data_IF_936993645688
#
_entry.id   IF_936993645688
#
_cell.length_a   1.000
_cell.length_b   1.000
_cell.length_c   1.000
_cell.angle_alpha   90.00
_cell.angle_beta   90.00
_cell.angle_gamma   90.00
#
_symmetry.space_group_name_H-M   'P 1'
#
loop_
_entity.id
_entity.type
_entity.pdbx_description
1 polymer ?
2 branched ?
3 non-polymer ?
4 non-polymer ?
5 non-polymer ?
6 water ?
#
# COMPACT_ATOMS: atom_id res chain seq x y z
N UNK A 9 1.35 -25.16 18.97
CA UNK A 9 0.52 -24.25 18.17
C UNK A 9 1.17 -22.87 18.01
N UNK A 10 1.86 -22.66 16.88
CA UNK A 10 2.46 -21.36 16.58
C UNK A 10 1.42 -20.29 16.29
N UNK A 11 1.73 -19.03 16.61
CA UNK A 11 0.89 -17.87 16.28
C UNK A 11 0.64 -17.81 14.77
N UNK A 12 -0.56 -17.41 14.36
CA UNK A 12 -0.86 -17.22 12.94
C UNK A 12 -1.39 -15.82 12.70
N UNK A 13 -1.09 -15.27 11.53
CA UNK A 13 -1.49 -13.92 11.20
C UNK A 13 -1.94 -13.83 9.75
N UNK A 14 -3.13 -13.25 9.55
CA UNK A 14 -3.68 -12.95 8.24
C UNK A 14 -3.68 -11.43 8.05
N UNK A 15 -2.98 -10.97 7.01
CA UNK A 15 -2.87 -9.54 6.66
C UNK A 15 -3.72 -9.27 5.44
N UNK A 16 -4.72 -8.41 5.59
CA UNK A 16 -5.70 -8.15 4.53
C UNK A 16 -5.64 -6.70 4.09
N UNK A 17 -5.54 -6.46 2.79
CA UNK A 17 -5.56 -5.09 2.25
C UNK A 17 -6.69 -4.93 1.27
N UNK A 18 -7.53 -3.93 1.52
CA UNK A 18 -8.50 -3.46 0.55
C UNK A 18 -7.92 -2.21 -0.04
N UNK A 19 -7.48 -2.30 -1.29
CA UNK A 19 -6.74 -1.20 -1.90
C UNK A 19 -7.51 0.12 -1.87
N UNK A 20 -6.83 1.19 -1.47
CA UNK A 20 -7.39 2.53 -1.61
C UNK A 20 -8.47 2.91 -0.59
N UNK A 21 -8.38 2.33 0.61
CA UNK A 21 -9.38 2.57 1.63
C UNK A 21 -8.96 3.76 2.50
N UNK A 22 -9.39 4.94 2.06
CA UNK A 22 -9.17 6.22 2.74
C UNK A 22 -9.72 6.13 4.15
N UNK A 23 -8.93 6.57 5.14
CA UNK A 23 -9.29 6.46 6.56
C UNK A 23 -10.66 7.06 6.90
N UNK A 24 -10.94 8.25 6.40
CA UNK A 24 -12.20 8.90 6.79
C UNK A 24 -13.44 8.35 6.12
N UNK A 25 -13.27 7.37 5.22
CA UNK A 25 -14.43 6.63 4.74
C UNK A 25 -15.18 6.08 5.96
N UNK A 26 -14.45 5.68 7.00
CA UNK A 26 -15.10 5.11 8.20
C UNK A 26 -16.06 6.09 8.89
N UNK A 27 -15.80 7.39 8.73
CA UNK A 27 -16.59 8.41 9.40
C UNK A 27 -17.77 8.87 8.57
N UNK A 28 -17.77 8.53 7.28
CA UNK A 28 -18.78 9.06 6.35
C UNK A 28 -19.74 8.03 5.74
N UNK A 29 -19.53 6.76 6.07
CA UNK A 29 -20.38 5.69 5.56
C UNK A 29 -20.59 4.69 6.67
N UNK A 30 -21.57 3.80 6.51
CA UNK A 30 -21.88 2.81 7.54
C UNK A 30 -21.15 1.50 7.25
N UNK A 31 -20.36 1.03 8.22
CA UNK A 31 -19.71 -0.26 8.10
C UNK A 31 -20.08 -1.22 9.23
N UNK A 32 -21.32 -1.73 9.24
CA UNK A 32 -21.75 -2.64 10.31
C UNK A 32 -20.83 -3.84 10.55
N UNK A 33 -20.38 -4.52 9.50
CA UNK A 33 -19.46 -5.65 9.67
C UNK A 33 -18.08 -5.24 10.18
N UNK A 34 -17.52 -4.16 9.65
CA UNK A 34 -16.23 -3.66 10.12
C UNK A 34 -16.35 -3.22 11.57
N UNK A 35 -17.44 -2.52 11.88
CA UNK A 35 -17.74 -2.05 13.24
C UNK A 35 -17.69 -3.24 14.19
N UNK A 36 -18.28 -4.36 13.78
CA UNK A 36 -18.31 -5.59 14.58
C UNK A 36 -16.91 -6.16 14.82
N UNK A 37 -16.13 -6.22 13.75
CA UNK A 37 -14.74 -6.67 13.79
C UNK A 37 -13.94 -5.80 14.77
N UNK A 38 -14.17 -4.50 14.71
CA UNK A 38 -13.48 -3.49 15.55
C UNK A 38 -13.88 -3.59 17.01
N UNK A 39 -15.15 -3.90 17.26
CA UNK A 39 -15.76 -3.85 18.59
C UNK A 39 -15.06 -4.74 19.60
N UNK A 40 -14.55 -5.86 19.10
CA UNK A 40 -13.88 -6.85 19.90
C UNK A 40 -12.41 -6.91 19.54
N UNK A 41 -11.94 -5.86 18.88
CA UNK A 41 -10.55 -5.80 18.44
C UNK A 41 -10.02 -4.41 18.60
N UNK A 42 -9.12 -4.00 17.70
CA UNK A 42 -8.53 -2.68 17.80
C UNK A 42 -8.71 -1.91 16.50
N UNK A 43 -8.76 -0.58 16.62
CA UNK A 43 -8.81 0.27 15.44
C UNK A 43 -7.74 1.35 15.58
N UNK A 44 -6.95 1.53 14.52
CA UNK A 44 -6.10 2.70 14.38
C UNK A 44 -6.80 3.61 13.37
N UNK A 45 -7.22 4.79 13.80
CA UNK A 45 -8.15 5.58 12.98
C UNK A 45 -7.57 6.07 11.67
N UNK A 46 -6.28 6.39 11.68
CA UNK A 46 -5.58 6.71 10.45
C UNK A 46 -4.08 6.39 10.56
N UNK A 47 -3.55 5.84 9.49
CA UNK A 47 -2.17 5.42 9.41
C UNK A 47 -1.43 6.41 8.51
N UNK A 48 -0.31 6.95 8.98
CA UNK A 48 0.50 7.82 8.12
C UNK A 48 1.33 6.94 7.21
N UNK A 49 1.03 6.95 5.91
CA UNK A 49 1.68 6.05 4.99
C UNK A 49 2.94 6.71 4.42
N UNK A 50 3.48 6.21 3.32
CA UNK A 50 4.76 6.73 2.79
C UNK A 50 4.63 7.37 1.41
N UNK A 51 5.43 8.39 1.18
CA UNK A 51 5.53 9.05 -0.13
C UNK A 51 6.43 8.23 -1.07
N UNK A 52 6.05 8.01 -2.33
CA UNK A 52 4.77 8.48 -2.90
C UNK A 52 3.64 7.53 -2.54
N UNK A 53 2.43 8.06 -2.45
CA UNK A 53 1.33 7.28 -1.88
C UNK A 53 0.62 6.43 -2.93
N UNK A 54 1.40 5.53 -3.55
CA UNK A 54 0.90 4.64 -4.58
C UNK A 54 0.88 3.22 -4.06
N UNK A 55 0.26 2.33 -4.84
CA UNK A 55 -0.02 0.96 -4.41
C UNK A 55 1.16 0.06 -4.18
N UNK A 56 2.00 -0.08 -5.20
CA UNK A 56 3.13 -0.99 -5.05
C UNK A 56 4.11 -0.54 -3.96
N UNK A 57 4.45 0.76 -3.93
CA UNK A 57 5.40 1.20 -2.88
C UNK A 57 4.83 1.03 -1.48
N UNK A 58 3.56 1.35 -1.26
CA UNK A 58 3.06 1.25 0.10
C UNK A 58 2.81 -0.17 0.56
N UNK A 59 2.36 -1.04 -0.34
CA UNK A 59 2.23 -2.45 0.08
C UNK A 59 3.56 -3.01 0.51
N UNK A 60 4.62 -2.63 -0.19
CA UNK A 60 5.93 -3.18 0.18
C UNK A 60 6.40 -2.59 1.49
N UNK A 61 6.06 -1.33 1.74
CA UNK A 61 6.41 -0.76 3.02
C UNK A 61 5.72 -1.49 4.18
N UNK A 62 4.45 -1.86 4.01
CA UNK A 62 3.75 -2.61 5.03
C UNK A 62 4.52 -3.88 5.40
N UNK A 63 5.01 -4.62 4.41
CA UNK A 63 5.65 -5.92 4.68
C UNK A 63 7.16 -5.88 4.87
N UNK A 64 7.76 -4.69 4.82
CA UNK A 64 9.20 -4.54 5.08
C UNK A 64 9.55 -3.56 6.19
N UNK A 65 8.59 -2.70 6.55
CA UNK A 65 8.87 -1.63 7.51
C UNK A 65 9.81 -0.56 7.01
N UNK A 66 10.00 -0.46 5.70
CA UNK A 66 10.95 0.48 5.13
C UNK A 66 10.30 1.58 4.34
N UNK A 67 10.94 2.74 4.38
CA UNK A 67 10.67 3.82 3.45
C UNK A 67 10.98 3.42 2.00
N UNK A 68 10.38 4.12 1.05
CA UNK A 68 10.48 3.71 -0.35
C UNK A 68 11.90 3.83 -0.90
N UNK A 69 12.65 4.83 -0.47
CA UNK A 69 14.03 4.96 -0.95
C UNK A 69 14.85 3.76 -0.52
N UNK A 70 14.41 3.09 0.54
CA UNK A 70 15.16 1.97 1.12
C UNK A 70 14.76 0.62 0.54
N UNK A 71 13.45 0.37 0.37
CA UNK A 71 13.02 -0.91 -0.20
C UNK A 71 13.04 -0.94 -1.72
N UNK A 72 13.12 0.23 -2.35
CA UNK A 72 13.40 0.33 -3.78
C UNK A 72 12.20 0.29 -4.70
N UNK A 73 11.00 0.13 -4.16
CA UNK A 73 9.82 0.20 -5.01
C UNK A 73 9.27 1.60 -4.85
N UNK A 74 9.72 2.50 -5.71
CA UNK A 74 9.49 3.93 -5.49
C UNK A 74 8.29 4.43 -6.27
N UNK A 75 7.72 3.58 -7.13
CA UNK A 75 6.53 3.96 -7.86
C UNK A 75 5.90 2.72 -8.49
N UNK A 76 4.70 2.87 -9.05
CA UNK A 76 4.11 1.77 -9.80
C UNK A 76 4.75 1.60 -11.17
N UNK A 77 5.37 2.66 -11.67
CA UNK A 77 6.13 2.61 -12.93
C UNK A 77 7.52 3.14 -12.68
N UNK A 78 8.54 2.31 -12.95
CA UNK A 78 9.93 2.70 -12.73
C UNK A 78 10.80 2.37 -13.93
N UNK A 79 11.92 3.07 -14.02
CA UNK A 79 12.94 2.81 -15.04
C UNK A 79 14.32 2.86 -14.37
N UNK A 80 15.10 1.81 -14.54
CA UNK A 80 16.46 1.79 -14.02
C UNK A 80 17.40 2.07 -15.18
N UNK A 81 18.02 3.24 -15.18
CA UNK A 81 18.83 3.67 -16.31
C UNK A 81 20.02 2.76 -16.55
N UNK A 82 20.59 2.22 -15.49
CA UNK A 82 21.80 1.41 -15.62
C UNK A 82 21.54 0.06 -16.32
N UNK A 83 20.53 -0.68 -15.85
CA UNK A 83 20.21 -1.99 -16.43
C UNK A 83 19.27 -1.86 -17.63
N UNK A 84 18.67 -0.67 -17.76
CA UNK A 84 17.62 -0.36 -18.77
C UNK A 84 16.31 -1.08 -18.51
N UNK A 85 16.17 -1.64 -17.31
CA UNK A 85 14.95 -2.36 -16.96
C UNK A 85 13.78 -1.44 -16.69
N UNK A 86 12.61 -1.94 -17.07
CA UNK A 86 11.34 -1.25 -16.77
C UNK A 86 10.46 -2.08 -15.82
N UNK A 87 9.76 -1.38 -14.94
CA UNK A 87 8.80 -1.99 -14.02
C UNK A 87 7.47 -1.30 -14.23
N UNK A 88 6.39 -2.09 -14.24
CA UNK A 88 5.06 -1.53 -14.16
C UNK A 88 4.17 -2.54 -13.45
N UNK A 89 2.92 -2.15 -13.14
CA UNK A 89 2.06 -3.03 -12.34
C UNK A 89 1.90 -4.41 -12.97
N UNK A 90 1.69 -4.42 -14.29
CA UNK A 90 1.63 -5.67 -15.03
C UNK A 90 3.01 -6.33 -15.16
N UNK A 91 4.01 -5.50 -15.51
CA UNK A 91 5.36 -6.00 -15.76
C UNK A 91 6.18 -5.97 -14.47
N UNK A 92 5.77 -6.77 -13.49
CA UNK A 92 6.29 -6.60 -12.14
C UNK A 92 6.95 -7.85 -11.60
N UNK A 93 7.35 -8.77 -12.48
CA UNK A 93 7.84 -10.06 -12.01
C UNK A 93 9.34 -10.34 -12.03
N UNK A 94 10.13 -9.36 -12.44
CA UNK A 94 11.59 -9.48 -12.35
C UNK A 94 12.01 -9.22 -10.91
N UNK A 95 12.61 -10.22 -10.25
CA UNK A 95 13.05 -10.11 -8.86
C UNK A 95 13.97 -8.90 -8.60
N UNK A 96 14.67 -8.45 -9.64
CA UNK A 96 15.51 -7.26 -9.56
C UNK A 96 14.81 -6.15 -8.79
N UNK A 97 13.52 -5.99 -9.08
CA UNK A 97 12.77 -4.86 -8.52
C UNK A 97 12.38 -5.03 -7.08
N UNK A 98 12.38 -6.27 -6.60
CA UNK A 98 11.91 -6.60 -5.24
C UNK A 98 13.07 -6.86 -4.26
N UNK A 99 14.26 -7.09 -4.81
CA UNK A 99 15.35 -7.65 -4.02
C UNK A 99 16.15 -6.67 -3.17
N UNK A 100 15.76 -5.40 -3.16
CA UNK A 100 16.46 -4.47 -2.26
C UNK A 100 15.99 -4.60 -0.82
N UNK A 101 14.95 -5.40 -0.60
CA UNK A 101 14.44 -5.66 0.74
C UNK A 101 14.01 -7.10 0.86
N UNK A 102 13.63 -7.51 2.08
CA UNK A 102 13.15 -8.86 2.34
C UNK A 102 11.80 -8.76 3.04
N UNK A 103 10.72 -9.12 2.33
CA UNK A 103 9.40 -8.95 2.92
C UNK A 103 9.09 -10.04 3.95
N UNK A 104 8.13 -9.78 4.82
CA UNK A 104 7.88 -10.65 5.98
C UNK A 104 7.47 -12.06 5.59
N UNK A 105 6.79 -12.21 4.45
CA UNK A 105 6.42 -13.58 4.04
C UNK A 105 7.64 -14.45 3.78
N UNK A 106 8.74 -13.83 3.39
CA UNK A 106 9.96 -14.57 3.12
C UNK A 106 10.58 -15.00 4.45
N UNK A 107 10.83 -14.05 5.34
CA UNK A 107 11.36 -14.39 6.67
C UNK A 107 10.52 -15.47 7.34
N UNK A 108 9.20 -15.39 7.21
CA UNK A 108 8.33 -16.42 7.77
C UNK A 108 8.53 -17.76 7.07
N UNK A 109 8.60 -17.76 5.74
CA UNK A 109 8.77 -18.99 4.95
C UNK A 109 10.08 -19.73 5.27
N UNK A 110 11.08 -18.98 5.72
CA UNK A 110 12.43 -19.50 5.95
C UNK A 110 12.59 -20.19 7.31
N UNK A 111 11.58 -20.08 8.18
CA UNK A 111 11.62 -20.77 9.46
C UNK A 111 11.24 -22.23 9.28
N UNK A 112 11.85 -23.11 10.08
CA UNK A 112 11.54 -24.52 10.01
C UNK A 112 10.08 -24.78 10.44
N UNK A 113 9.44 -25.71 9.73
CA UNK A 113 8.08 -26.10 10.04
C UNK A 113 7.06 -24.97 10.01
N UNK A 114 7.29 -23.97 9.15
CA UNK A 114 6.34 -22.89 8.95
C UNK A 114 6.17 -22.58 7.47
N UNK A 115 4.98 -22.16 7.06
CA UNK A 115 4.79 -21.71 5.68
C UNK A 115 4.12 -20.35 5.63
N UNK A 116 4.31 -19.69 4.49
CA UNK A 116 3.55 -18.48 4.17
C UNK A 116 2.54 -18.80 3.06
N UNK A 117 1.44 -18.06 3.01
CA UNK A 117 0.45 -18.22 1.96
C UNK A 117 0.05 -16.83 1.44
N UNK A 118 -0.45 -16.78 0.21
CA UNK A 118 -0.79 -15.48 -0.36
C UNK A 118 -1.93 -15.56 -1.36
N UNK A 119 -2.77 -14.53 -1.34
CA UNK A 119 -3.86 -14.43 -2.31
C UNK A 119 -3.87 -13.03 -2.91
N UNK A 120 -2.98 -12.82 -3.86
CA UNK A 120 -2.98 -11.66 -4.78
C UNK A 120 -2.24 -10.43 -4.27
N UNK A 121 -1.58 -10.53 -3.14
CA UNK A 121 -0.84 -9.38 -2.60
C UNK A 121 0.35 -9.07 -3.51
N UNK A 122 0.58 -7.77 -3.77
CA UNK A 122 1.69 -7.38 -4.66
C UNK A 122 3.05 -8.00 -4.28
N UNK A 123 3.66 -8.69 -5.25
CA UNK A 123 4.97 -9.31 -5.07
C UNK A 123 4.93 -10.75 -4.60
N UNK A 124 3.77 -11.25 -4.21
CA UNK A 124 3.74 -12.57 -3.58
C UNK A 124 3.82 -13.67 -4.62
N UNK A 125 3.67 -13.32 -5.89
CA UNK A 125 3.87 -14.27 -6.98
C UNK A 125 5.29 -14.17 -7.59
N UNK A 126 6.19 -13.50 -6.88
CA UNK A 126 7.56 -13.31 -7.37
C UNK A 126 8.55 -13.92 -6.37
N UNK A 127 9.52 -14.71 -6.83
CA UNK A 127 10.54 -15.15 -5.87
C UNK A 127 11.47 -13.99 -5.47
N UNK A 128 11.60 -13.76 -4.18
CA UNK A 128 12.38 -12.64 -3.67
C UNK A 128 13.47 -13.23 -2.80
N UNK A 129 14.72 -12.88 -3.11
CA UNK A 129 15.87 -13.58 -2.54
C UNK A 129 15.69 -15.10 -2.65
N UNK A 130 15.19 -15.52 -3.82
CA UNK A 130 15.05 -16.93 -4.18
C UNK A 130 14.00 -17.68 -3.35
N UNK A 131 13.13 -16.94 -2.69
CA UNK A 131 12.12 -17.56 -1.83
C UNK A 131 10.72 -17.14 -2.21
N UNK A 132 9.86 -18.14 -2.39
CA UNK A 132 8.46 -17.86 -2.65
C UNK A 132 7.61 -18.58 -1.61
N UNK A 133 6.45 -18.01 -1.31
CA UNK A 133 5.51 -18.62 -0.36
C UNK A 133 5.10 -19.99 -0.85
N UNK A 134 4.85 -20.89 0.10
CA UNK A 134 4.40 -22.25 -0.21
C UNK A 134 3.15 -22.25 -1.05
N UNK A 135 2.25 -21.33 -0.75
CA UNK A 135 0.98 -21.19 -1.46
C UNK A 135 0.86 -19.76 -1.91
N UNK A 136 0.54 -19.57 -3.17
CA UNK A 136 0.33 -18.22 -3.67
C UNK A 136 -0.55 -18.28 -4.90
N UNK A 137 -1.05 -17.13 -5.33
CA UNK A 137 -1.83 -17.08 -6.55
C UNK A 137 -1.15 -16.14 -7.51
N UNK A 138 -0.94 -16.60 -8.74
CA UNK A 138 -0.47 -15.70 -9.78
C UNK A 138 -1.47 -14.58 -9.97
N UNK A 139 -1.00 -13.33 -10.02
CA UNK A 139 -1.95 -12.23 -10.01
C UNK A 139 -2.95 -12.28 -11.15
N UNK A 140 -4.23 -12.18 -10.80
CA UNK A 140 -5.33 -12.21 -11.76
C UNK A 140 -6.51 -11.48 -11.12
N UNK A 141 -6.74 -10.24 -11.54
CA UNK A 141 -7.76 -9.43 -10.90
C UNK A 141 -9.20 -9.96 -11.08
N UNK A 142 -9.37 -10.91 -12.00
CA UNK A 142 -10.70 -11.48 -12.24
C UNK A 142 -11.15 -12.48 -11.19
N UNK A 143 -10.20 -13.00 -10.41
CA UNK A 143 -10.52 -13.98 -9.39
C UNK A 143 -11.36 -13.32 -8.31
N UNK A 144 -12.50 -13.92 -8.00
CA UNK A 144 -13.44 -13.34 -7.07
C UNK A 144 -12.87 -13.23 -5.67
N UNK A 145 -13.46 -12.35 -4.87
CA UNK A 145 -13.04 -12.25 -3.47
C UNK A 145 -13.30 -13.56 -2.76
N UNK A 146 -14.45 -14.19 -3.04
CA UNK A 146 -14.82 -15.44 -2.38
C UNK A 146 -13.75 -16.49 -2.55
N UNK A 147 -13.22 -16.59 -3.76
CA UNK A 147 -12.20 -17.55 -4.07
C UNK A 147 -10.89 -17.23 -3.36
N UNK A 148 -10.52 -15.95 -3.36
CA UNK A 148 -9.35 -15.52 -2.61
C UNK A 148 -9.52 -15.85 -1.13
N UNK A 149 -10.69 -15.54 -0.60
CA UNK A 149 -11.00 -15.71 0.82
C UNK A 149 -11.05 -17.18 1.21
N UNK A 150 -11.79 -17.95 0.43
CA UNK A 150 -11.96 -19.36 0.78
C UNK A 150 -10.64 -20.11 0.73
N UNK A 151 -9.82 -19.83 -0.28
CA UNK A 151 -8.49 -20.44 -0.39
C UNK A 151 -7.48 -20.03 0.68
N UNK A 152 -7.41 -18.73 0.97
CA UNK A 152 -6.45 -18.29 1.96
C UNK A 152 -6.80 -18.83 3.35
N UNK A 153 -8.09 -18.91 3.66
CA UNK A 153 -8.54 -19.41 4.95
C UNK A 153 -8.43 -20.94 5.04
N UNK A 154 -8.65 -21.64 3.92
CA UNK A 154 -8.41 -23.08 3.88
C UNK A 154 -6.94 -23.33 4.19
N UNK A 155 -6.06 -22.58 3.54
CA UNK A 155 -4.61 -22.73 3.73
C UNK A 155 -4.24 -22.48 5.20
N UNK A 156 -4.76 -21.41 5.79
CA UNK A 156 -4.53 -21.13 7.22
C UNK A 156 -5.04 -22.24 8.12
N UNK A 157 -6.17 -22.85 7.75
CA UNK A 157 -6.84 -23.84 8.59
C UNK A 157 -6.19 -25.21 8.50
N UNK A 158 -5.90 -25.61 7.27
CA UNK A 158 -5.28 -26.90 6.99
C UNK A 158 -3.77 -26.71 6.93
N UNK A 159 -3.15 -27.27 5.90
CA UNK A 159 -1.71 -27.08 5.63
C UNK A 159 -0.77 -27.71 6.67
N UNK A 160 0.18 -28.49 6.15
CA UNK A 160 1.28 -29.08 6.91
C UNK A 160 2.57 -28.99 6.10
N UNK A 161 3.58 -28.27 6.62
CA UNK A 161 3.58 -27.55 7.92
C UNK A 161 2.56 -26.39 8.00
N UNK A 162 2.27 -25.90 9.22
CA UNK A 162 1.23 -24.87 9.36
C UNK A 162 1.54 -23.57 8.63
N UNK A 163 0.50 -22.98 8.05
CA UNK A 163 0.61 -21.63 7.50
C UNK A 163 0.46 -20.66 8.65
N UNK A 164 1.47 -19.83 8.86
CA UNK A 164 1.50 -18.93 10.01
C UNK A 164 1.41 -17.48 9.60
N UNK A 165 1.68 -17.21 8.33
CA UNK A 165 1.52 -15.85 7.78
C UNK A 165 0.83 -15.94 6.43
N UNK A 166 -0.20 -15.12 6.22
CA UNK A 166 -0.97 -15.15 4.99
C UNK A 166 -1.34 -13.74 4.58
N UNK A 167 -1.37 -13.49 3.27
CA UNK A 167 -1.82 -12.19 2.78
C UNK A 167 -3.07 -12.34 1.91
N UNK A 168 -3.92 -11.32 1.93
CA UNK A 168 -5.14 -11.32 1.12
C UNK A 168 -5.33 -9.91 0.59
N UNK A 169 -5.58 -9.79 -0.71
CA UNK A 169 -5.63 -8.48 -1.36
C UNK A 169 -6.85 -8.32 -2.24
N UNK A 170 -7.43 -7.13 -2.24
CA UNK A 170 -8.61 -6.85 -3.07
C UNK A 170 -8.40 -5.47 -3.70
N UNK A 171 -8.89 -5.30 -4.94
CA UNK A 171 -8.62 -4.10 -5.74
C UNK A 171 -9.53 -2.93 -5.42
N UNK A 172 -10.61 -3.18 -4.69
CA UNK A 172 -11.53 -2.11 -4.27
C UNK A 172 -11.30 -1.79 -2.82
N UNK A 173 -11.61 -0.54 -2.38
CA UNK A 173 -12.33 0.51 -3.13
C UNK A 173 -11.47 1.42 -4.01
N UNK A 174 -10.20 1.09 -4.23
CA UNK A 174 -9.34 1.88 -5.11
C UNK A 174 -9.90 2.05 -6.52
N UNK A 175 -10.23 0.93 -7.17
CA UNK A 175 -10.62 1.00 -8.57
C UNK A 175 -11.80 1.94 -8.79
N UNK A 176 -12.84 1.79 -7.98
CA UNK A 176 -14.01 2.65 -8.15
C UNK A 176 -13.81 4.06 -7.61
N UNK A 177 -12.97 4.20 -6.58
CA UNK A 177 -12.57 5.51 -6.12
C UNK A 177 -11.94 6.33 -7.22
N UNK A 178 -11.14 5.69 -8.08
CA UNK A 178 -10.59 6.36 -9.27
C UNK A 178 -11.69 6.76 -10.24
N UNK A 179 -12.64 5.85 -10.46
CA UNK A 179 -13.69 6.07 -11.45
C UNK A 179 -14.66 7.21 -11.06
N UNK A 180 -15.13 7.18 -9.82
CA UNK A 180 -16.13 8.15 -9.37
C UNK A 180 -15.56 9.37 -8.65
N UNK A 181 -14.42 9.19 -7.98
CA UNK A 181 -13.91 10.22 -7.08
C UNK A 181 -14.54 10.07 -5.71
N UNK A 182 -13.76 10.32 -4.65
CA UNK A 182 -14.27 10.01 -3.30
C UNK A 182 -15.40 10.93 -2.89
N UNK A 183 -15.60 12.03 -3.63
CA UNK A 183 -16.67 12.95 -3.27
C UNK A 183 -18.03 12.56 -3.82
N UNK A 184 -18.05 11.57 -4.71
CA UNK A 184 -19.31 11.05 -5.23
C UNK A 184 -19.89 10.08 -4.23
N UNK A 185 -20.63 10.61 -3.26
CA UNK A 185 -21.10 9.79 -2.17
C UNK A 185 -22.14 8.74 -2.57
N UNK A 186 -22.99 9.07 -3.54
CA UNK A 186 -23.96 8.07 -4.00
C UNK A 186 -23.28 6.82 -4.50
N UNK A 187 -22.31 6.99 -5.40
CA UNK A 187 -21.64 5.83 -5.96
C UNK A 187 -20.64 5.19 -5.02
N UNK A 188 -19.89 6.00 -4.27
CA UNK A 188 -18.91 5.42 -3.35
C UNK A 188 -19.60 4.64 -2.23
N UNK A 189 -20.80 5.06 -1.87
CA UNK A 189 -21.49 4.33 -0.80
C UNK A 189 -21.79 2.87 -1.18
N UNK A 190 -22.10 2.65 -2.45
CA UNK A 190 -22.37 1.29 -2.93
C UNK A 190 -21.07 0.49 -3.01
N UNK A 191 -20.00 1.14 -3.45
CA UNK A 191 -18.68 0.53 -3.45
C UNK A 191 -18.28 0.09 -2.06
N UNK A 192 -18.41 0.98 -1.10
CA UNK A 192 -17.95 0.71 0.25
C UNK A 192 -18.85 -0.25 1.01
N UNK A 193 -20.14 -0.27 0.66
CA UNK A 193 -21.03 -1.24 1.27
C UNK A 193 -20.59 -2.64 0.86
N UNK A 194 -20.22 -2.78 -0.42
CA UNK A 194 -19.70 -4.05 -0.90
C UNK A 194 -18.45 -4.47 -0.13
N UNK A 195 -17.56 -3.51 0.14
CA UNK A 195 -16.39 -3.81 0.96
C UNK A 195 -16.78 -4.28 2.36
N UNK A 196 -17.75 -3.60 2.99
CA UNK A 196 -18.20 -4.03 4.30
C UNK A 196 -18.78 -5.44 4.26
N UNK A 197 -19.59 -5.72 3.25
CA UNK A 197 -20.08 -7.10 3.03
C UNK A 197 -18.95 -8.13 2.91
N UNK A 198 -17.89 -7.79 2.20
CA UNK A 198 -16.77 -8.69 2.06
C UNK A 198 -16.09 -8.91 3.40
N UNK A 199 -16.04 -7.88 4.22
CA UNK A 199 -15.44 -8.03 5.56
C UNK A 199 -16.34 -8.95 6.38
N UNK A 200 -17.64 -8.83 6.16
CA UNK A 200 -18.58 -9.73 6.80
C UNK A 200 -18.35 -11.15 6.37
N UNK A 201 -18.10 -11.35 5.07
CA UNK A 201 -17.83 -12.68 4.52
C UNK A 201 -16.56 -13.26 5.12
N UNK A 202 -15.58 -12.39 5.32
CA UNK A 202 -14.33 -12.78 5.94
C UNK A 202 -14.57 -13.29 7.35
N UNK A 203 -15.30 -12.51 8.15
CA UNK A 203 -15.55 -12.88 9.54
C UNK A 203 -16.41 -14.15 9.62
N UNK A 204 -17.47 -14.22 8.81
CA UNK A 204 -18.34 -15.40 8.74
C UNK A 204 -17.51 -16.64 8.47
N UNK A 205 -16.59 -16.51 7.53
CA UNK A 205 -15.74 -17.61 7.09
C UNK A 205 -14.81 -18.05 8.18
N UNK A 206 -14.25 -17.09 8.91
CA UNK A 206 -13.35 -17.41 10.02
C UNK A 206 -14.11 -18.13 11.12
N UNK A 207 -15.34 -17.67 11.39
CA UNK A 207 -16.16 -18.31 12.41
C UNK A 207 -16.56 -19.72 11.99
N UNK A 208 -16.91 -19.89 10.73
CA UNK A 208 -17.30 -21.21 10.20
C UNK A 208 -16.19 -22.23 10.39
N UNK A 209 -14.98 -21.84 10.01
CA UNK A 209 -13.81 -22.72 10.10
C UNK A 209 -13.19 -22.82 11.49
N UNK A 210 -13.73 -22.08 12.46
CA UNK A 210 -13.20 -22.09 13.82
C UNK A 210 -11.87 -21.37 13.96
N UNK A 211 -11.67 -20.35 13.14
CA UNK A 211 -10.43 -19.59 13.16
C UNK A 211 -10.60 -18.28 13.89
N UNK A 212 -11.85 -17.87 14.05
CA UNK A 212 -12.15 -16.51 14.48
C UNK A 212 -11.50 -16.16 15.82
N UNK A 213 -11.49 -17.10 16.77
CA UNK A 213 -10.92 -16.80 18.08
C UNK A 213 -9.39 -16.92 18.20
N UNK A 214 -8.75 -17.72 17.34
CA UNK A 214 -7.30 -17.97 17.48
C UNK A 214 -6.41 -17.34 16.41
N UNK A 215 -6.99 -16.91 15.31
CA UNK A 215 -6.24 -16.27 14.24
C UNK A 215 -6.13 -14.76 14.46
N UNK A 216 -4.92 -14.23 14.34
CA UNK A 216 -4.72 -12.78 14.31
C UNK A 216 -5.00 -12.28 12.90
N UNK A 217 -5.88 -11.27 12.80
CA UNK A 217 -6.25 -10.70 11.49
C UNK A 217 -6.06 -9.20 11.51
N UNK A 218 -5.32 -8.69 10.53
CA UNK A 218 -5.17 -7.24 10.33
C UNK A 218 -5.87 -6.90 9.04
N UNK A 219 -6.77 -5.93 9.11
CA UNK A 219 -7.42 -5.39 7.91
C UNK A 219 -6.89 -3.97 7.77
N UNK A 220 -6.29 -3.67 6.63
CA UNK A 220 -5.69 -2.35 6.45
C UNK A 220 -5.73 -1.99 4.96
N UNK A 221 -4.97 -0.98 4.58
CA UNK A 221 -4.91 -0.56 3.17
C UNK A 221 -3.60 0.18 2.91
N UNK A 222 -3.39 0.62 1.69
CA UNK A 222 -2.13 1.23 1.29
C UNK A 222 -2.16 2.77 1.24
N UNK A 223 -3.33 3.34 0.96
CA UNK A 223 -3.45 4.78 0.77
C UNK A 223 -4.93 5.11 0.63
N UNK A 224 -5.23 6.40 0.58
CA UNK A 224 -6.60 6.88 0.35
C UNK A 224 -6.83 7.34 -1.08
N UNK A 225 -7.58 8.42 -1.21
CA UNK A 225 -8.02 8.88 -2.53
C UNK A 225 -8.49 10.32 -2.35
N UNK A 226 -8.29 11.16 -3.34
CA UNK A 226 -8.77 12.54 -3.27
C UNK A 226 -9.37 12.94 -4.61
N UNK A 227 -10.28 13.90 -4.58
CA UNK A 227 -11.01 14.27 -5.79
C UNK A 227 -10.14 15.07 -6.76
N UNK A 228 -10.26 14.75 -8.04
CA UNK A 228 -9.59 15.50 -9.10
C UNK A 228 -10.63 16.20 -9.95
N UNK A 229 -10.20 17.12 -10.81
CA UNK A 229 -11.15 17.98 -11.51
C UNK A 229 -10.54 18.59 -12.75
N UNK A 230 -11.37 18.85 -13.74
CA UNK A 230 -10.96 19.54 -14.96
C UNK A 230 -10.46 20.96 -14.70
N UNK A 231 -10.79 21.50 -13.53
CA UNK A 231 -10.34 22.83 -13.12
C UNK A 231 -8.99 22.80 -12.46
N UNK A 232 -8.44 21.59 -12.28
CA UNK A 232 -7.17 21.41 -11.57
C UNK A 232 -6.22 20.53 -12.34
N UNK A 233 -5.87 20.99 -13.54
CA UNK A 233 -4.95 20.24 -14.41
C UNK A 233 -3.71 21.04 -14.70
N UNK A 234 -2.59 20.34 -14.77
CA UNK A 234 -1.29 20.87 -15.17
C UNK A 234 -0.86 20.11 -16.41
N UNK A 235 -0.91 20.74 -17.57
CA UNK A 235 -0.56 20.05 -18.83
C UNK A 235 0.91 20.26 -19.16
N UNK A 236 1.71 19.19 -19.04
CA UNK A 236 3.15 19.28 -19.30
C UNK A 236 3.43 19.66 -20.75
N UNK A 237 2.58 19.23 -21.68
CA UNK A 237 2.73 19.60 -23.09
C UNK A 237 2.58 21.11 -23.35
N UNK A 238 1.95 21.82 -22.42
CA UNK A 238 1.84 23.27 -22.55
C UNK A 238 3.04 23.99 -21.94
N UNK A 239 3.94 23.23 -21.33
CA UNK A 239 5.05 23.78 -20.58
C UNK A 239 6.41 23.38 -21.12
N UNK A 240 6.48 22.21 -21.77
CA UNK A 240 7.78 21.72 -22.22
C UNK A 240 7.62 20.72 -23.38
N UNK A 241 8.47 20.85 -24.39
CA UNK A 241 8.37 19.93 -25.51
C UNK A 241 8.86 18.55 -25.12
N UNK A 242 8.29 17.53 -25.76
CA UNK A 242 8.64 16.12 -25.55
C UNK A 242 10.10 15.80 -25.76
N UNK A 243 10.76 16.55 -26.63
CA UNK A 243 12.13 16.25 -27.00
C UNK A 243 13.10 16.48 -25.84
N UNK A 244 12.65 17.17 -24.80
CA UNK A 244 13.52 17.58 -23.70
C UNK A 244 13.68 16.45 -22.68
N UNK A 245 12.75 15.50 -22.65
CA UNK A 245 12.70 14.56 -21.53
C UNK A 245 11.95 13.27 -21.83
N UNK A 246 12.18 12.27 -20.98
CA UNK A 246 11.39 11.05 -21.03
C UNK A 246 10.56 10.98 -19.77
N UNK A 247 9.27 10.71 -19.94
CA UNK A 247 8.33 10.58 -18.81
C UNK A 247 8.33 9.15 -18.31
N UNK A 248 8.75 8.96 -17.06
CA UNK A 248 8.81 7.63 -16.47
C UNK A 248 7.51 7.30 -15.70
N UNK A 249 6.90 8.32 -15.10
CA UNK A 249 5.64 8.15 -14.35
C UNK A 249 4.95 9.50 -14.42
N UNK A 250 3.62 9.53 -14.41
CA UNK A 250 2.90 10.77 -14.74
C UNK A 250 2.31 11.57 -13.58
N UNK A 251 1.29 11.04 -12.90
CA UNK A 251 0.57 11.86 -11.95
C UNK A 251 0.19 11.11 -10.70
N UNK A 252 0.19 11.78 -9.53
CA UNK A 252 0.49 13.19 -9.34
C UNK A 252 1.95 13.47 -8.99
N UNK A 253 2.78 12.45 -9.05
CA UNK A 253 4.23 12.63 -8.91
C UNK A 253 4.84 12.20 -10.22
N UNK A 254 5.24 13.18 -11.03
CA UNK A 254 5.84 12.89 -12.34
C UNK A 254 7.32 12.63 -12.15
N UNK A 255 7.80 11.55 -12.77
CA UNK A 255 9.22 11.20 -12.74
C UNK A 255 9.82 11.56 -14.09
N UNK A 256 10.71 12.55 -14.08
CA UNK A 256 11.22 13.17 -15.29
C UNK A 256 12.69 12.82 -15.51
N UNK A 257 12.98 12.19 -16.63
CA UNK A 257 14.36 11.89 -17.04
C UNK A 257 14.77 12.80 -18.21
N UNK A 258 15.56 13.84 -17.90
CA UNK A 258 15.94 14.77 -18.97
C UNK A 258 16.70 14.09 -20.11
N UNK A 259 16.43 14.52 -21.35
CA UNK A 259 17.18 14.09 -22.53
C UNK A 259 18.28 15.12 -22.83
N UNK A 260 18.12 16.33 -22.31
CA UNK A 260 19.12 17.38 -22.50
C UNK A 260 19.56 17.92 -21.14
N UNK A 261 20.31 19.02 -21.13
CA UNK A 261 20.73 19.69 -19.89
C UNK A 261 19.63 19.68 -18.86
N UNK A 262 19.86 19.02 -17.73
CA UNK A 262 18.86 18.97 -16.68
C UNK A 262 18.45 20.37 -16.26
N UNK A 263 19.42 21.28 -16.25
CA UNK A 263 19.15 22.68 -15.92
C UNK A 263 18.10 23.31 -16.83
N UNK A 264 18.20 23.07 -18.13
CA UNK A 264 17.23 23.58 -19.08
C UNK A 264 15.84 22.99 -18.82
N UNK A 265 15.77 21.69 -18.56
CA UNK A 265 14.49 21.05 -18.27
C UNK A 265 13.88 21.60 -16.98
N UNK A 266 14.71 21.73 -15.95
CA UNK A 266 14.28 22.27 -14.66
C UNK A 266 13.76 23.71 -14.81
N UNK A 267 14.46 24.53 -15.58
CA UNK A 267 14.04 25.92 -15.73
C UNK A 267 12.65 26.07 -16.37
N UNK A 268 12.37 25.22 -17.36
CA UNK A 268 11.03 25.16 -17.96
C UNK A 268 10.00 24.67 -16.95
N UNK A 269 10.29 23.54 -16.31
CA UNK A 269 9.30 22.90 -15.45
C UNK A 269 8.98 23.71 -14.20
N UNK A 270 9.97 24.44 -13.67
CA UNK A 270 9.76 25.19 -12.44
C UNK A 270 8.89 26.42 -12.70
N UNK A 271 8.69 26.74 -13.97
CA UNK A 271 7.82 27.85 -14.35
C UNK A 271 6.54 27.43 -15.07
N UNK A 272 6.02 26.26 -14.74
CA UNK A 272 4.87 25.69 -15.42
C UNK A 272 3.54 25.93 -14.68
N UNK A 273 3.51 25.68 -13.39
CA UNK A 273 2.28 25.84 -12.61
C UNK A 273 2.61 26.08 -11.17
N UNK A 274 1.92 27.04 -10.52
CA UNK A 274 2.12 27.19 -9.08
C UNK A 274 1.49 26.07 -8.27
N UNK A 275 0.79 25.16 -8.94
CA UNK A 275 0.08 24.10 -8.21
C UNK A 275 0.84 22.79 -8.18
N UNK A 276 2.14 22.86 -8.47
CA UNK A 276 3.02 21.74 -8.15
C UNK A 276 4.32 22.27 -7.63
N UNK A 277 5.07 21.41 -6.96
CA UNK A 277 6.45 21.71 -6.59
C UNK A 277 7.34 20.95 -7.53
N UNK A 278 8.38 21.59 -8.02
CA UNK A 278 9.32 20.96 -8.93
C UNK A 278 10.65 20.79 -8.19
N UNK A 279 11.09 19.55 -8.03
CA UNK A 279 12.31 19.27 -7.27
C UNK A 279 13.42 18.63 -8.11
N UNK A 280 14.60 19.21 -8.10
CA UNK A 280 15.78 18.41 -8.44
C UNK A 280 15.83 17.30 -7.39
N UNK A 281 16.26 16.11 -7.81
CA UNK A 281 16.34 14.96 -6.91
C UNK A 281 17.00 15.28 -5.56
N UNK A 282 18.11 16.00 -5.62
CA UNK A 282 18.81 16.36 -4.40
C UNK A 282 18.08 17.39 -3.52
N UNK A 283 17.00 17.97 -4.03
CA UNK A 283 16.21 18.94 -3.26
C UNK A 283 14.87 18.37 -2.78
N UNK A 284 14.61 17.09 -3.05
CA UNK A 284 13.38 16.48 -2.59
C UNK A 284 13.37 16.54 -1.07
N UNK A 285 12.26 17.03 -0.49
CA UNK A 285 12.23 17.25 0.97
C UNK A 285 12.58 16.00 1.75
N UNK A 286 13.41 16.15 2.78
CA UNK A 286 13.82 15.04 3.62
C UNK A 286 12.66 14.32 4.26
N UNK A 287 11.57 15.03 4.51
CA UNK A 287 10.43 14.43 5.21
C UNK A 287 9.78 13.29 4.41
N UNK A 288 10.10 13.22 3.12
CA UNK A 288 9.49 12.22 2.25
C UNK A 288 10.27 10.90 2.22
N UNK A 289 11.52 10.93 2.70
CA UNK A 289 12.38 9.74 2.62
C UNK A 289 12.36 9.14 1.21
N UNK A 290 12.64 10.01 0.25
CA UNK A 290 12.42 9.71 -1.17
C UNK A 290 13.54 10.34 -2.00
N UNK A 291 14.77 10.05 -1.63
CA UNK A 291 15.93 10.58 -2.35
C UNK A 291 16.95 9.52 -2.64
N UNK A 292 17.24 8.66 -1.65
CA UNK A 292 18.44 7.85 -1.74
C UNK A 292 18.26 6.50 -2.43
N UNK A 293 17.95 6.57 -3.72
CA UNK A 293 17.79 5.38 -4.54
C UNK A 293 17.93 5.77 -6.00
N UNK A 294 18.68 4.98 -6.76
CA UNK A 294 18.95 5.27 -8.18
C UNK A 294 17.71 5.18 -9.04
N UNK A 295 16.65 4.61 -8.49
CA UNK A 295 15.39 4.47 -9.23
C UNK A 295 14.55 5.74 -9.21
N UNK A 296 14.98 6.71 -8.41
CA UNK A 296 14.35 8.03 -8.38
C UNK A 296 15.01 8.92 -9.42
N UNK A 297 14.19 9.49 -10.30
CA UNK A 297 14.71 10.18 -11.50
C UNK A 297 15.31 11.56 -11.16
N UNK A 298 16.05 12.17 -12.11
CA UNK A 298 16.74 13.41 -11.74
C UNK A 298 15.85 14.60 -11.34
N UNK A 299 14.59 14.60 -11.77
CA UNK A 299 13.65 15.66 -11.40
C UNK A 299 12.34 14.98 -11.06
N UNK A 300 11.68 15.40 -9.98
CA UNK A 300 10.29 14.98 -9.79
C UNK A 300 9.37 16.17 -9.67
N UNK A 301 8.13 15.98 -10.13
CA UNK A 301 7.10 17.02 -10.04
C UNK A 301 6.03 16.50 -9.10
N UNK A 302 5.71 17.28 -8.08
CA UNK A 302 4.72 16.85 -7.09
C UNK A 302 3.54 17.79 -7.12
N UNK A 303 2.42 17.32 -7.65
CA UNK A 303 1.21 18.15 -7.72
C UNK A 303 0.59 18.34 -6.36
N UNK A 304 0.03 19.52 -6.12
CA UNK A 304 -0.73 19.75 -4.89
C UNK A 304 -1.96 18.84 -4.86
N UNK A 305 -2.46 18.56 -3.67
CA UNK A 305 -3.65 17.75 -3.47
C UNK A 305 -4.80 18.12 -4.42
N UNK A 306 -5.26 17.12 -5.17
CA UNK A 306 -6.41 17.29 -6.03
C UNK A 306 -6.09 17.83 -7.41
N UNK A 307 -4.80 18.08 -7.66
CA UNK A 307 -4.33 18.50 -8.97
C UNK A 307 -3.77 17.30 -9.73
N UNK A 308 -3.92 17.31 -11.04
CA UNK A 308 -3.50 16.20 -11.90
C UNK A 308 -2.54 16.72 -12.96
N UNK A 309 -1.43 16.01 -13.13
CA UNK A 309 -0.46 16.31 -14.17
C UNK A 309 -0.91 15.52 -15.38
N UNK A 310 -1.01 16.19 -16.54
CA UNK A 310 -1.54 15.52 -17.73
C UNK A 310 -0.67 15.74 -18.94
N UNK A 311 -0.87 14.90 -19.96
CA UNK A 311 -0.38 15.18 -21.30
C UNK A 311 -1.62 15.51 -22.11
N UNK A 312 -1.44 15.87 -23.37
CA UNK A 312 -2.59 16.24 -24.20
C UNK A 312 -3.74 15.23 -24.23
N UNK A 313 -3.41 13.93 -24.25
CA UNK A 313 -4.45 12.90 -24.36
C UNK A 313 -4.71 12.07 -23.12
N UNK A 314 -4.14 12.46 -21.98
CA UNK A 314 -4.30 11.69 -20.75
C UNK A 314 -5.77 11.60 -20.38
N UNK A 315 -6.24 10.40 -20.06
CA UNK A 315 -7.66 10.21 -19.79
C UNK A 315 -8.02 10.74 -18.39
N UNK A 316 -9.26 11.17 -18.29
CA UNK A 316 -9.82 11.70 -17.05
C UNK A 316 -9.87 10.61 -15.98
N UNK A 317 -9.54 11.00 -14.75
CA UNK A 317 -9.66 10.11 -13.61
C UNK A 317 -10.10 10.96 -12.43
N UNK A 318 -11.35 10.78 -11.99
CA UNK A 318 -11.95 11.65 -10.97
C UNK A 318 -11.41 11.52 -9.56
N UNK A 319 -10.81 10.37 -9.24
CA UNK A 319 -10.11 10.21 -7.97
C UNK A 319 -8.68 9.83 -8.23
N UNK A 320 -7.76 10.29 -7.38
CA UNK A 320 -6.37 9.83 -7.46
C UNK A 320 -5.66 9.88 -6.12
N UNK A 321 -4.48 9.24 -6.08
CA UNK A 321 -3.63 9.26 -4.90
C UNK A 321 -2.18 9.26 -5.39
N UNK A 322 -1.22 9.42 -4.48
CA UNK A 322 0.20 9.53 -4.84
C UNK A 322 0.79 10.74 -4.14
N UNK A 323 -0.10 11.65 -3.77
CA UNK A 323 0.25 12.94 -3.15
C UNK A 323 0.97 12.82 -1.81
N UNK A 324 1.51 13.95 -1.35
CA UNK A 324 2.10 14.15 -0.03
C UNK A 324 1.46 13.24 1.01
N UNK A 325 2.29 12.41 1.67
CA UNK A 325 1.80 11.43 2.63
C UNK A 325 1.40 12.05 3.96
N UNK A 326 1.57 13.36 4.09
CA UNK A 326 1.01 14.04 5.28
C UNK A 326 -0.48 14.39 5.15
N UNK A 327 -1.02 14.32 3.94
CA UNK A 327 -2.43 14.67 3.71
C UNK A 327 -3.36 13.58 4.25
N UNK A 328 -4.31 13.95 5.12
CA UNK A 328 -5.29 12.98 5.62
C UNK A 328 -5.97 12.19 4.52
N UNK A 329 -6.23 12.81 3.37
CA UNK A 329 -6.89 12.12 2.27
C UNK A 329 -6.13 10.91 1.75
N UNK A 330 -4.81 10.91 1.97
CA UNK A 330 -3.96 9.81 1.51
C UNK A 330 -3.80 8.69 2.51
N UNK A 331 -4.29 8.88 3.73
CA UNK A 331 -4.03 7.89 4.78
C UNK A 331 -5.04 6.76 4.74
N UNK A 332 -4.57 5.51 4.88
CA UNK A 332 -5.45 4.37 5.15
C UNK A 332 -5.74 4.25 6.63
N UNK A 333 -6.52 3.24 7.03
CA UNK A 333 -6.72 2.96 8.45
C UNK A 333 -6.13 1.58 8.74
N UNK A 334 -6.14 1.17 10.00
CA UNK A 334 -5.85 -0.21 10.34
C UNK A 334 -6.80 -0.74 11.42
N UNK A 335 -7.31 -1.95 11.22
CA UNK A 335 -8.08 -2.61 12.28
C UNK A 335 -7.52 -4.01 12.48
N UNK A 336 -7.68 -4.57 13.67
CA UNK A 336 -7.17 -5.91 13.93
C UNK A 336 -7.99 -6.63 14.99
N UNK A 337 -7.99 -7.96 14.89
CA UNK A 337 -8.68 -8.79 15.84
C UNK A 337 -7.88 -10.07 16.04
N UNK A 338 -7.87 -10.57 17.27
CA UNK A 338 -7.27 -11.86 17.54
C UNK A 338 -6.57 -11.91 18.88
N UNK A 339 -6.00 -13.07 19.22
CA UNK A 339 -5.42 -13.25 20.56
C UNK A 339 -4.30 -12.28 20.91
N UNK A 340 -3.63 -11.73 19.90
CA UNK A 340 -2.54 -10.78 20.17
C UNK A 340 -3.06 -9.38 20.44
N UNK A 341 -4.32 -9.13 20.13
CA UNK A 341 -4.87 -7.78 20.13
C UNK A 341 -5.90 -7.53 21.23
N UNK A 342 -5.89 -6.31 21.78
CA UNK A 342 -6.88 -5.93 22.78
C UNK A 342 -8.27 -5.95 22.18
N UNK A 343 -9.28 -5.87 23.05
CA UNK A 343 -10.68 -5.88 22.62
C UNK A 343 -11.34 -4.55 22.95
N UNK A 344 -11.75 -3.80 21.93
CA UNK A 344 -12.51 -2.58 22.12
C UNK A 344 -11.61 -1.38 22.36
N UNK A 345 -10.42 -1.41 21.78
CA UNK A 345 -9.49 -0.30 21.93
C UNK A 345 -9.40 0.49 20.64
N UNK A 346 -9.38 1.80 20.75
CA UNK A 346 -9.17 2.63 19.57
C UNK A 346 -7.99 3.58 19.80
N UNK A 347 -7.14 3.72 18.76
CA UNK A 347 -5.91 4.47 18.84
C UNK A 347 -5.95 5.44 17.66
N UNK A 348 -5.35 6.60 17.83
CA UNK A 348 -5.42 7.65 16.82
C UNK A 348 -4.61 7.33 15.55
N UNK A 349 -3.32 7.05 15.73
CA UNK A 349 -2.42 6.92 14.57
C UNK A 349 -1.18 6.07 14.84
N UNK A 350 -0.72 5.36 13.80
CA UNK A 350 0.60 4.78 13.75
C UNK A 350 1.16 5.11 12.36
N UNK A 351 2.45 4.89 12.16
CA UNK A 351 3.04 5.02 10.84
C UNK A 351 2.99 3.67 10.13
N UNK A 352 2.89 3.67 8.80
CA UNK A 352 2.71 2.42 8.07
C UNK A 352 3.95 1.53 8.22
N UNK A 353 5.12 2.12 8.46
CA UNK A 353 6.35 1.33 8.66
C UNK A 353 6.40 0.64 10.04
N UNK A 354 5.44 0.98 10.91
CA UNK A 354 5.39 0.38 12.26
C UNK A 354 4.68 -0.97 12.24
N UNK A 355 3.96 -1.26 11.17
CA UNK A 355 3.19 -2.50 11.11
C UNK A 355 4.12 -3.71 11.07
N UNK A 356 5.23 -3.57 10.34
CA UNK A 356 6.20 -4.66 10.20
C UNK A 356 6.80 -5.13 11.51
N UNK A 357 7.38 -4.22 12.33
CA UNK A 357 7.91 -4.78 13.59
C UNK A 357 6.81 -5.35 14.47
N UNK A 358 5.59 -4.83 14.40
CA UNK A 358 4.50 -5.41 15.18
C UNK A 358 4.19 -6.83 14.70
N UNK A 359 4.11 -7.00 13.37
CA UNK A 359 3.83 -8.34 12.84
C UNK A 359 4.94 -9.33 13.17
N UNK A 360 6.20 -8.90 13.09
CA UNK A 360 7.29 -9.81 13.47
C UNK A 360 7.15 -10.20 14.92
N UNK A 361 6.78 -9.26 15.78
CA UNK A 361 6.61 -9.60 17.18
C UNK A 361 5.52 -10.64 17.38
N UNK A 362 4.37 -10.45 16.73
CA UNK A 362 3.26 -11.40 16.86
C UNK A 362 3.66 -12.81 16.43
N UNK A 363 4.49 -12.89 15.38
CA UNK A 363 4.86 -14.17 14.77
C UNK A 363 6.12 -14.77 15.36
N UNK A 364 6.79 -14.02 16.24
CA UNK A 364 8.05 -14.49 16.81
C UNK A 364 9.19 -14.53 15.80
N UNK A 365 9.21 -13.56 14.88
CA UNK A 365 10.26 -13.46 13.86
C UNK A 365 11.22 -12.35 14.23
N UNK A 366 12.49 -12.54 13.90
CA UNK A 366 13.47 -11.44 14.00
C UNK A 366 13.32 -10.50 12.83
N UNK A 367 12.98 -9.24 13.11
CA UNK A 367 12.81 -8.29 12.02
C UNK A 367 14.15 -7.94 11.38
N UNK A 368 14.14 -7.71 10.07
CA UNK A 368 15.26 -7.07 9.42
C UNK A 368 15.30 -5.61 9.88
N UNK A 369 16.48 -4.98 9.78
CA UNK A 369 16.57 -3.55 10.10
C UNK A 369 15.51 -2.79 9.33
N UNK A 370 14.84 -1.86 9.99
CA UNK A 370 13.70 -1.20 9.36
C UNK A 370 13.53 0.19 9.93
N UNK A 371 12.52 0.93 9.43
CA UNK A 371 12.34 2.32 9.81
C UNK A 371 11.17 2.51 10.72
N UNK A 372 10.54 1.41 11.11
CA UNK A 372 9.39 1.45 12.00
C UNK A 372 9.76 1.54 13.46
N UNK A 373 8.76 1.92 14.26
CA UNK A 373 8.92 2.04 15.70
C UNK A 373 7.89 1.15 16.37
N UNK A 374 8.34 0.02 16.91
CA UNK A 374 7.46 -0.93 17.56
C UNK A 374 6.64 -0.27 18.65
N UNK A 375 7.28 0.65 19.40
CA UNK A 375 6.60 1.38 20.45
C UNK A 375 5.26 1.98 20.07
N UNK A 376 5.14 2.43 18.82
CA UNK A 376 3.89 3.05 18.39
C UNK A 376 2.71 2.08 18.41
N UNK A 377 3.00 0.78 18.40
CA UNK A 377 1.93 -0.22 18.28
C UNK A 377 1.60 -0.94 19.58
N UNK A 378 2.35 -0.63 20.64
CA UNK A 378 2.21 -1.37 21.90
C UNK A 378 0.81 -1.33 22.50
N UNK A 379 0.13 -0.18 22.37
CA UNK A 379 -1.24 -0.09 22.87
C UNK A 379 -2.23 -1.03 22.20
N UNK A 380 -1.89 -1.55 21.03
CA UNK A 380 -2.75 -2.51 20.34
C UNK A 380 -2.60 -3.95 20.86
N UNK A 381 -1.51 -4.22 21.56
CA UNK A 381 -1.09 -5.60 21.82
C UNK A 381 -1.28 -6.03 23.27
N UNK A 382 -1.90 -7.19 23.47
CA UNK A 382 -2.21 -7.70 24.82
C UNK A 382 -1.01 -7.95 25.72
N UNK A 383 0.15 -8.26 25.15
CA UNK A 383 1.29 -8.57 26.02
C UNK A 383 2.13 -7.35 26.38
N UNK A 384 1.68 -6.16 26.00
CA UNK A 384 2.53 -4.97 26.00
C UNK A 384 2.05 -3.85 26.94
N UNK A 385 3.01 -3.14 27.51
CA UNK A 385 2.70 -1.92 28.27
C UNK A 385 2.09 -0.87 27.35
N UNK A 386 1.03 -0.23 27.81
CA UNK A 386 0.41 0.86 27.06
C UNK A 386 0.53 2.13 27.84
N UNK A 387 1.45 3.00 27.43
CA UNK A 387 1.50 4.34 27.99
C UNK A 387 0.85 5.22 26.93
X LIG B 1 15.58 3.08 7.19
X LIG B 1 16.67 4.14 7.33
X LIG B 1 17.88 3.76 6.48
X LIG B 1 18.33 2.33 6.77
X LIG B 1 17.15 1.37 6.70
X LIG B 1 17.50 -0.02 7.15
X LIG B 1 16.20 6.51 7.75
X LIG B 1 15.66 7.78 7.18
X LIG B 1 16.17 5.45 6.94
X LIG B 1 18.93 4.71 6.72
X LIG B 1 19.26 1.91 5.78
X LIG B 1 16.10 1.83 7.56
X LIG B 1 18.23 0.01 8.36
X LIG B 1 16.62 6.43 8.91
X LIG B 2 20.60 2.06 6.23
X LIG B 2 21.52 1.09 5.50
X LIG B 2 22.96 1.27 5.95
X LIG B 2 23.37 2.72 5.82
X LIG B 2 22.38 3.60 6.58
X LIG B 2 22.67 5.08 6.50
X LIG B 2 20.21 -0.89 4.85
X LIG B 2 19.86 -2.31 5.20
X LIG B 2 21.08 -0.29 5.67
X LIG B 2 23.82 0.44 5.18
X LIG B 2 24.68 2.93 6.36
X LIG B 2 21.06 3.39 6.04
X LIG B 2 22.91 5.61 7.79
X LIG B 2 19.73 -0.30 3.87
X LIG C 1 -8.12 -14.99 -14.59
X LIG C 1 -7.70 -16.02 -15.63
X LIG C 1 -8.91 -16.41 -16.48
X LIG C 1 -10.03 -16.91 -15.59
X LIG C 1 -10.37 -15.89 -14.51
X LIG C 1 -11.34 -16.44 -13.48
X LIG C 1 -5.45 -16.12 -16.61
X LIG C 1 -4.45 -15.45 -17.49
X LIG C 1 -6.62 -15.51 -16.48
X LIG C 1 -8.54 -17.40 -17.42
X LIG C 1 -11.19 -17.18 -16.36
X LIG C 1 -9.18 -15.53 -13.79
X LIG C 1 -10.75 -17.47 -12.71
X LIG C 1 -5.20 -17.18 -16.04
X LIG D 1 -8.48 -21.97 -4.92
X LIG D 1 -7.50 -21.91 -6.13
X LIG D 1 -7.75 -23.08 -7.10
X LIG D 1 -7.80 -24.41 -6.35
X LIG D 1 -8.88 -24.31 -5.30
X LIG D 1 -9.10 -25.59 -4.53
X LIG D 1 -6.61 -19.85 -7.15
X LIG D 1 -5.25 -20.34 -6.74
X LIG D 1 -7.64 -20.64 -6.82
X LIG D 1 -6.73 -23.13 -8.09
X LIG D 1 -8.05 -25.50 -7.23
X LIG D 1 -8.49 -23.30 -4.35
X LIG D 1 -9.17 -25.34 -3.13
X LIG D 1 -6.76 -18.79 -7.75
X LIG E 1 -2.67 2.78 -8.28
X LIG E 1 -2.95 4.02 -9.13
X LIG E 1 -3.86 2.19 -7.57
X LIG E 1 -1.46 2.76 -7.33
X LIG E 1 -2.30 1.65 -9.33
X LIG E 1 -1.93 0.34 -8.89
X LIG E 1 -3.00 -0.67 -9.21
X LIG E 1 -2.44 -1.82 -9.89
X LIG E 1 -3.71 -1.30 -8.03
X LIG E 1 -4.63 -0.42 -7.39
X LIG E 1 -4.34 -2.55 -8.63
X LIG E 1 -5.56 -2.28 -9.28
X LIG E 1 -3.31 -2.92 -9.71
X LIG E 1 -2.52 -4.09 -9.31
X LIG E 1 -2.33 -4.48 -8.02
X LIG E 1 -1.52 -5.59 -7.99
X LIG E 1 -1.21 -5.90 -9.28
X LIG E 1 -0.41 -6.91 -10.00
X LIG E 1 0.26 -7.87 -9.32
X LIG E 1 -0.35 -6.85 -11.34
X LIG E 1 -1.00 -5.91 -12.05
X LIG E 1 -1.74 -4.94 -11.47
X LIG E 1 -1.88 -4.90 -10.13
X LIG F 1 -3.39 1.14 -3.87
X LIG G 1 -5.19 3.62 -7.26
#
# INVERSE_FOLDING_TARGET
FRSDSSSSLPPKLLLVSFDGFRADYLKNYEFPHLQNFIKEGVLVEHVKNVFITKTFPNHYSIVTGLYEESHGIVANSMYDAVTKKHFSDSNDKDPFWWNEAVPIWVTNQLQENRSSAAAMWPGTDVPIHDTISSYFMNYNSSVSFEERLNNITMWLNNSNPPVTFATLYWEEPDASGHKYGPEDKENMSRVLKKIDDLIGDLVQRLKMLGLWENLNVIITSDHGMTQCSQDRLINLDSCIDHSYYTLIDLSPVAAILPKINRTEVYNKLKNCSPHMNVYLKEDIPNRFYYQHNDRIQPIILVADEGWTIVLNESSQKLGDHGYDNSLPSMHPFLAAHGPAFHKGYKHSTINIVDIYPMMCHILGLKPHPNNGTFGHTKCLLVDQWCINLPEALINENLYFQ
NAG C1 C2 C3 C4 C5 C6 C7 C8 N2 O3 O4 O5 O6 O7
NAG C1 C2 C3 C4 C5 C6 C7 C8 N2 O3 O4 O5 O6 O7
NAG C1 C2 C3 C4 C5 C6 C7 C8 N2 O3 O4 O5 O6 O7
NAG C1 C2 C3 C4 C5 C6 C7 C8 N2 O3 O4 O5 O6 O7
AMP P O1P O2P O3P O5' C5' C4' O4' C3' O3' C2' O2' C1' N9 C8 N7 C5 C6 N6 N1 C2 N3 C4
ZN ZN
ZN ZN
#
